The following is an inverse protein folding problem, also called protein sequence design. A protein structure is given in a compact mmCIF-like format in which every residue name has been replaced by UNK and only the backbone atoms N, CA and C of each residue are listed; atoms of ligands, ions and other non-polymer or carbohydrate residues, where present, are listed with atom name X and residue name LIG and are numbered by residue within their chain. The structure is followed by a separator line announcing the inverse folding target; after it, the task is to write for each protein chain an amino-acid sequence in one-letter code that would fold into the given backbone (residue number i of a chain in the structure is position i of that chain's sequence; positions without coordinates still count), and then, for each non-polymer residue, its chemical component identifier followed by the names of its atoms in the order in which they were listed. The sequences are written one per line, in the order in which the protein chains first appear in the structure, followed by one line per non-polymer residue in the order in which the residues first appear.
data_IF_166325030288
#
_entry.id   IF_166325030288
#
_cell.length_a   1.000
_cell.length_b   1.000
_cell.length_c   1.000
_cell.angle_alpha   90.00
_cell.angle_beta   90.00
_cell.angle_gamma   90.00
#
_symmetry.space_group_name_H-M   'P 1'
#
loop_
_entity.id
_entity.type
_entity.pdbx_description
1 polymer ?
#
# COMPACT_ATOMS: atom_id res chain seq x y z
N UNK A 1 -2.64 -2.16 10.42
CA UNK A 1 -4.34 -1.70 9.85
C UNK A 1 -4.80 -0.79 10.78
N UNK A 2 -4.44 -0.25 11.48
CA UNK A 2 -5.17 1.58 11.68
C UNK A 2 -4.76 2.01 10.54
N UNK A 3 -3.63 2.66 10.53
CA UNK A 3 -3.14 3.56 9.30
C UNK A 3 -3.68 3.56 7.45
N UNK A 4 -3.89 2.16 7.47
CA UNK A 4 -4.95 2.29 6.14
C UNK A 4 -6.66 2.82 6.03
N UNK A 5 -7.08 1.93 7.24
CA UNK A 5 -8.29 2.83 7.76
C UNK A 5 -8.06 4.28 8.09
N UNK A 6 -7.34 5.07 8.62
CA UNK A 6 -6.90 6.47 8.34
C UNK A 6 -6.43 7.05 7.55
N UNK A 7 -5.71 6.83 6.52
CA UNK A 7 -5.72 7.18 5.39
C UNK A 7 -6.83 7.00 3.96
N UNK A 8 -7.52 6.14 4.64
CA UNK A 8 -8.95 6.00 3.50
C UNK A 8 -10.20 6.88 4.45
N UNK A 9 -10.26 7.42 5.51
CA UNK A 9 -11.31 7.82 6.53
C UNK A 9 -12.59 6.94 6.65
N UNK A 10 -11.64 5.59 6.89
CA UNK A 10 -12.63 4.30 7.55
C UNK A 10 -12.95 3.93 6.47
N UNK A 11 -13.13 4.38 5.05
CA UNK A 11 -13.90 3.93 3.92
C UNK A 11 -13.15 2.45 3.61
N UNK A 12 -11.60 1.84 3.90
CA UNK A 12 -11.17 0.81 3.46
C UNK A 12 -11.14 0.38 5.13
N UNK A 13 -11.19 -1.20 5.19
CA UNK A 13 -10.25 -1.61 6.03
C UNK A 13 -9.64 -3.59 5.61
N UNK A 14 -8.20 -3.23 6.33
CA UNK A 14 -8.02 -4.68 5.98
C UNK A 14 -7.39 -5.58 7.14
N UNK A 15 -7.79 -6.83 6.77
CA UNK A 15 -8.02 -7.88 8.02
C UNK A 15 -6.37 -8.27 7.94
N UNK A 16 -6.06 -8.61 9.43
CA UNK A 16 -4.30 -8.59 9.33
C UNK A 16 -4.18 -9.86 8.17
N UNK A 17 -5.29 -11.18 8.13
CA UNK A 17 -4.84 -11.96 7.32
C UNK A 17 -4.73 -11.86 5.87
N UNK A 18 -5.32 -11.07 5.46
CA UNK A 18 -5.57 -10.35 4.09
C UNK A 18 -4.36 -9.28 4.14
N UNK A 19 -3.50 -8.67 5.01
CA UNK A 19 -2.79 -8.41 4.94
C UNK A 19 -1.37 -8.75 4.96
N UNK A 20 -1.48 -9.67 5.38
CA UNK A 20 0.25 -10.93 5.50
C UNK A 20 -0.13 -11.51 4.01
N UNK A 21 -1.16 -12.02 3.90
CA UNK A 21 -1.28 -12.78 2.45
C UNK A 21 -0.75 -11.65 0.80
N UNK A 22 -1.64 -10.30 1.30
CA UNK A 22 -1.01 -9.65 0.14
C UNK A 22 0.61 -9.53 0.39
N UNK A 23 1.13 -8.83 1.61
CA UNK A 23 2.54 -9.10 1.39
C UNK A 23 3.26 -10.06 1.22
N UNK A 24 3.04 -11.46 0.87
CA UNK A 24 3.64 -12.70 0.68
C UNK A 24 3.79 -12.38 -0.74
N UNK A 25 2.22 -11.57 -1.15
CA UNK A 25 2.07 -12.30 -2.45
C UNK A 25 3.33 -11.38 -3.16
N UNK A 26 3.73 -10.04 -2.83
CA UNK A 26 4.40 -9.01 -3.30
C UNK A 26 5.75 -9.30 -2.92
N UNK A 27 5.92 -9.93 -1.89
CA UNK A 27 7.91 -10.79 -1.57
C UNK A 27 8.03 -11.82 -2.95
N UNK A 28 6.86 -12.60 -3.48
CA UNK A 28 6.96 -13.61 -4.15
C UNK A 28 6.66 -12.78 -5.90
N UNK A 29 6.81 -11.40 -5.83
CA UNK A 29 6.63 -10.49 -7.14
C UNK A 29 7.73 -10.17 -6.75
N UNK A 30 8.44 -10.06 -5.71
CA UNK A 30 9.98 -9.11 -5.68
C UNK A 30 9.45 -7.37 -5.38
N UNK A 31 8.21 -6.90 -5.29
CA UNK A 31 8.10 -5.80 -4.71
C UNK A 31 8.13 -4.92 -3.44
N UNK A 32 8.38 -6.11 -2.71
CA UNK A 32 8.54 -5.94 -1.44
C UNK A 32 9.95 -6.79 -0.94
N UNK A 33 10.76 -6.74 0.29
CA UNK A 33 11.79 -7.65 0.46
C UNK A 33 11.35 -7.83 2.42
N UNK A 34 11.41 -9.10 2.73
CA UNK A 34 11.07 -9.09 4.36
C UNK A 34 12.35 -8.31 4.56
N UNK A 35 12.57 -7.95 5.74
CA UNK A 35 14.11 -7.08 6.44
C UNK A 35 13.82 -7.66 8.18
N UNK A 36 14.90 -8.06 8.49
CA UNK A 36 14.78 -8.40 10.19
C UNK A 36 14.73 -6.97 10.80
N UNK A 37 14.02 -7.33 12.18
CA UNK A 37 14.04 -6.63 12.86
C UNK A 37 14.85 -5.39 13.37
N UNK A 38 15.05 -4.20 13.42
CA UNK A 38 15.48 -3.51 13.80
C UNK A 38 16.40 -4.08 15.29
N UNK A 39 17.42 -3.69 15.29
CA UNK A 39 18.29 -3.95 16.61
C UNK A 39 18.31 -3.47 17.72
N UNK A 40 17.11 -2.11 17.66
CA UNK A 40 16.74 -1.09 18.48
C UNK A 40 15.50 -1.57 18.52
N UNK A 41 14.80 -2.36 18.66
CA UNK A 41 13.36 -2.74 18.17
C UNK A 41 12.87 -3.29 20.04
N UNK A 42 12.75 -2.28 20.58
CA UNK A 42 11.70 -2.14 22.00
C UNK A 42 10.89 -2.78 22.43
N UNK A 43 10.13 -3.40 21.34
CA UNK A 43 8.38 -3.97 21.54
C UNK A 43 8.39 -4.90 22.19
N UNK A 44 9.57 -5.86 22.86
CA UNK A 44 9.39 -6.61 23.56
C UNK A 44 8.63 -7.94 23.42
N UNK A 45 7.71 -8.01 22.60
CA UNK A 45 6.88 -8.72 22.17
C UNK A 45 7.37 -9.94 20.52
N UNK A 46 6.84 -10.35 20.03
CA UNK A 46 7.01 -11.62 19.41
C UNK A 46 7.93 -10.65 18.17
N UNK A 47 8.99 -11.90 17.50
CA UNK A 47 9.37 -10.89 16.10
C UNK A 47 8.48 -10.59 15.41
N UNK A 48 8.22 -9.15 14.90
CA UNK A 48 7.69 -8.49 13.86
C UNK A 48 8.75 -9.24 12.65
N UNK A 49 7.77 -9.55 11.40
CA UNK A 49 8.53 -9.01 9.95
C UNK A 49 8.37 -7.99 9.58
N UNK A 50 9.47 -7.32 9.21
CA UNK A 50 9.43 -5.60 8.51
C UNK A 50 9.82 -6.17 6.85
N UNK A 51 9.17 -4.89 6.41
CA UNK A 51 9.31 -4.95 4.76
C UNK A 51 9.56 -3.74 4.52
N UNK A 52 10.37 -3.74 3.10
CA UNK A 52 10.79 -2.97 2.84
C UNK A 52 10.68 -3.10 0.95
N UNK A 53 9.85 -2.12 0.84
CA UNK A 53 9.78 -1.84 -0.78
C UNK A 53 11.05 -1.77 -1.56
N UNK A 54 11.07 -2.62 -2.70
CA UNK A 54 12.04 -2.18 -3.66
C UNK A 54 12.47 -1.46 -4.79
N UNK A 55 13.38 -1.26 -5.37
CA UNK A 55 13.13 -0.32 -6.32
C UNK A 55 12.28 -0.63 -7.42
N UNK A 56 12.09 -2.05 -7.54
CA UNK A 56 10.90 -2.32 -9.09
C UNK A 56 9.58 -2.60 -8.00
N UNK A 57 9.41 -2.50 -7.19
CA UNK A 57 8.19 -2.08 -5.99
C UNK A 57 7.92 -0.59 -6.16
N UNK A 58 8.93 0.04 -6.32
CA UNK A 58 8.90 1.50 -6.31
C UNK A 58 8.23 1.77 -8.07
N UNK A 59 9.18 1.35 -8.55
CA UNK A 59 8.94 1.78 -10.04
C UNK A 59 7.06 1.10 -10.00
N UNK A 60 6.66 0.19 -9.81
CA UNK A 60 5.65 -0.70 -10.27
C UNK A 60 4.69 0.38 -9.69
N UNK A 61 4.14 1.08 -8.23
CA UNK A 61 4.26 1.63 -7.47
C UNK A 61 3.06 2.62 -8.43
N UNK A 62 4.42 3.30 -8.92
CA UNK A 62 4.35 4.84 -9.26
C UNK A 62 3.74 4.38 -10.67
N UNK A 63 4.20 3.65 -11.63
CA UNK A 63 3.37 3.15 -13.28
C UNK A 63 1.46 3.08 -12.48
N UNK A 64 1.29 2.08 -11.12
CA UNK A 64 0.13 1.70 -11.67
C UNK A 64 -0.68 3.21 -11.03
N UNK A 65 -0.21 4.16 -10.35
CA UNK A 65 -0.78 5.15 -9.57
C UNK A 65 -0.49 6.62 -10.83
N UNK A 66 -0.05 6.25 -11.80
CA UNK A 66 -0.07 6.98 -13.27
C UNK A 66 -1.32 6.50 -13.62
N UNK A 67 -1.76 4.88 -13.71
CA UNK A 67 -2.64 4.25 -14.36
C UNK A 67 -3.73 4.75 -13.89
N UNK A 68 -3.87 5.07 -12.68
CA UNK A 68 -5.62 4.99 -11.77
C UNK A 68 -5.65 7.10 -12.20
N UNK A 69 -4.77 7.89 -12.21
CA UNK A 69 -4.85 8.92 -12.42
C UNK A 69 -5.06 9.18 -13.77
N UNK A 70 -4.94 8.94 -14.67
CA UNK A 70 -5.19 8.68 -16.42
C UNK A 70 -7.11 8.20 -16.08
N UNK A 71 -7.24 7.12 -15.19
CA UNK A 71 -8.47 6.79 -15.44
C UNK A 71 -9.51 8.14 -15.16
N UNK A 72 -9.19 8.55 -13.25
CA UNK A 72 -9.51 9.77 -13.26
C UNK A 72 -9.93 10.49 -13.64
N UNK A 73 -8.59 11.43 -14.44
CA UNK A 73 -9.17 12.21 -15.61
C UNK A 73 -9.83 12.25 -16.76
N UNK A 74 -9.96 11.02 -17.21
CA UNK A 74 -10.88 10.26 -18.04
C UNK A 74 -12.12 10.20 -17.20
N UNK A 75 -12.41 10.03 -16.22
CA UNK A 75 -13.82 10.21 -15.40
C UNK A 75 -14.30 11.54 -15.07
N UNK A 76 -13.61 12.09 -15.08
CA UNK A 76 -14.13 13.82 -14.31
C UNK A 76 -14.28 14.45 -15.99
N UNK A 77 -13.50 14.32 -16.77
CA UNK A 77 -13.70 14.57 -18.38
C UNK A 77 -15.09 14.14 -19.08
N UNK A 78 -15.56 12.86 -18.40
CA UNK A 78 -16.90 12.70 -18.48
C UNK A 78 -18.11 12.87 -17.51
N UNK A 79 -17.67 13.73 -16.82
CA UNK A 79 -18.63 14.09 -15.83
C UNK A 79 -19.06 13.06 -14.56
N UNK A 80 -18.63 11.88 -14.74
CA UNK A 80 -19.24 10.92 -13.77
C UNK A 80 -18.39 11.10 -12.63
N UNK A 81 -17.66 11.96 -12.28
CA UNK A 81 -16.70 12.12 -10.63
C UNK A 81 -16.93 13.99 -11.30
N UNK A 82 -17.46 14.84 -10.29
CA UNK A 82 -17.42 16.21 -10.06
C UNK A 82 -15.82 16.40 -9.53
N UNK A 83 -15.39 17.01 -10.70
CA UNK A 83 -13.85 17.61 -10.02
C UNK A 83 -14.06 18.46 -8.83
N UNK A 84 -13.59 17.80 -7.52
CA UNK A 84 -13.41 17.94 -6.06
C UNK A 84 -12.95 19.37 -6.43
N UNK A 85 -13.73 20.52 -5.65
CA UNK A 85 -12.61 21.41 -5.31
C UNK A 85 -11.26 21.09 -4.23
N UNK A 86 -10.64 21.63 -4.86
CA UNK A 86 -9.09 22.23 -4.39
C UNK A 86 -9.57 23.18 -2.88
#
# INVERSE_FOLDING_TARGET
MQAVSEMTDGRETILPGTLYAALARMVDAGLVEAEEAPDDDKSGGPRRRYYRRTTFGRAVARAESERLRALLDIAVAQKVISGGKK
#
